data_IF_995618578173
#
_entry.id   IF_995618578173
#
_cell.length_a   1.000
_cell.length_b   1.000
_cell.length_c   1.000
_cell.angle_alpha   90.00
_cell.angle_beta   90.00
_cell.angle_gamma   90.00
#
_symmetry.space_group_name_H-M   'P 1'
#
loop_
_entity.id
_entity.type
_entity.pdbx_description
1 polymer ?
#
# COMPACT_ATOMS: atom_id res chain seq x y z
N UNK A 1 16.33 -68.18 17.29
CA UNK A 1 15.05 -69.24 17.84
C UNK A 1 13.70 -68.44 16.78
N UNK A 2 13.09 -69.16 16.11
CA UNK A 2 11.56 -68.58 15.30
C UNK A 2 10.77 -68.53 16.04
N UNK A 3 10.07 -67.41 16.73
CA UNK A 3 8.74 -67.78 17.16
C UNK A 3 7.53 -67.36 16.55
N UNK A 4 6.95 -68.36 16.03
CA UNK A 4 5.31 -68.28 15.49
C UNK A 4 4.44 -67.53 16.47
N UNK A 5 3.86 -66.59 15.95
CA UNK A 5 2.86 -65.59 16.77
C UNK A 5 1.80 -65.43 15.37
N UNK A 6 0.56 -65.44 15.95
CA UNK A 6 -0.98 -65.44 14.94
C UNK A 6 -0.86 -63.84 15.08
N UNK A 7 -1.29 -63.06 14.43
CA UNK A 7 -1.88 -61.14 14.43
C UNK A 7 -3.31 -61.44 13.91
N UNK A 8 -3.78 -60.49 14.23
CA UNK A 8 -5.30 -59.99 13.47
C UNK A 8 -4.82 -58.87 13.04
N UNK A 9 -5.45 -58.43 11.58
CA UNK A 9 -5.13 -57.12 11.15
C UNK A 9 -6.85 -56.80 10.44
N UNK A 10 -7.05 -56.19 10.03
CA UNK A 10 -7.62 -55.25 9.07
C UNK A 10 -7.50 -55.51 8.20
N UNK A 11 -8.63 -55.45 7.18
CA UNK A 11 -7.67 -55.53 5.65
C UNK A 11 -7.54 -54.51 5.13
N UNK A 12 -7.70 -52.88 5.68
CA UNK A 12 -7.24 -51.75 5.21
C UNK A 12 -5.77 -51.61 5.77
N UNK A 13 -5.49 -52.41 6.46
CA UNK A 13 -3.41 -52.15 7.08
C UNK A 13 -2.94 -53.37 5.96
N UNK A 14 -3.81 -54.64 5.71
CA UNK A 14 -3.04 -55.56 5.02
C UNK A 14 -2.89 -54.92 3.34
N UNK A 15 -3.40 -54.17 3.30
CA UNK A 15 -3.36 -53.23 2.17
C UNK A 15 -2.03 -52.31 1.86
N UNK A 16 -1.98 -51.99 3.22
CA UNK A 16 -0.62 -51.07 3.23
C UNK A 16 0.44 -52.08 2.92
N UNK A 17 0.27 -53.04 3.07
CA UNK A 17 1.59 -54.08 3.32
C UNK A 17 1.82 -54.41 2.04
N UNK A 18 1.37 -54.78 1.46
CA UNK A 18 1.29 -54.66 -0.19
C UNK A 18 2.31 -54.66 -0.82
N UNK A 19 2.99 -53.18 -0.82
CA UNK A 19 4.59 -52.67 -1.48
C UNK A 19 5.77 -53.97 -0.98
N UNK A 20 5.56 -54.20 0.49
CA UNK A 20 6.46 -55.17 0.86
C UNK A 20 6.35 -56.54 0.68
N UNK A 21 4.70 -57.05 0.18
CA UNK A 21 4.64 -57.99 0.48
C UNK A 21 4.97 -58.32 -1.52
N UNK A 22 4.64 -57.56 -2.01
CA UNK A 22 5.07 -57.69 -3.37
C UNK A 22 6.59 -57.73 -3.70
N UNK A 23 7.62 -57.18 -2.45
CA UNK A 23 8.85 -56.91 -2.76
C UNK A 23 9.45 -58.08 -2.40
N UNK A 24 8.58 -59.21 -0.95
CA UNK A 24 9.20 -60.58 -0.90
C UNK A 24 8.11 -61.69 -1.59
N UNK A 25 7.95 -61.49 -2.36
CA UNK A 25 7.16 -62.40 -3.44
C UNK A 25 6.19 -63.23 -2.67
N UNK A 26 5.54 -62.14 -1.65
CA UNK A 26 3.99 -62.43 -1.48
C UNK A 26 3.90 -63.20 0.47
N UNK A 27 5.58 -63.25 0.86
CA UNK A 27 5.53 -63.90 1.94
C UNK A 27 5.29 -62.57 3.50
N UNK A 28 3.84 -62.89 3.79
CA UNK A 28 3.67 -62.13 4.97
C UNK A 28 4.37 -62.03 6.41
N UNK A 29 5.05 -63.01 6.43
CA UNK A 29 6.34 -62.76 7.55
C UNK A 29 7.62 -62.41 7.04
N UNK A 30 8.10 -62.16 6.16
CA UNK A 30 9.00 -61.18 5.41
C UNK A 30 8.62 -59.48 5.39
N UNK A 31 7.79 -59.80 5.17
CA UNK A 31 6.93 -58.43 4.79
C UNK A 31 7.35 -57.60 6.25
N UNK A 32 6.06 -58.38 7.22
CA UNK A 32 5.81 -57.98 8.86
C UNK A 32 7.75 -57.89 9.02
N UNK A 33 8.76 -58.49 9.05
CA UNK A 33 10.10 -57.95 9.48
C UNK A 33 10.69 -57.07 9.05
N UNK A 34 10.17 -56.66 7.64
CA UNK A 34 10.84 -55.10 7.12
C UNK A 34 9.94 -54.13 7.58
N UNK A 35 8.93 -54.18 8.13
CA UNK A 35 8.08 -53.21 8.87
C UNK A 35 8.36 -53.31 10.66
N UNK A 36 8.84 -54.18 10.49
CA UNK A 36 9.72 -54.37 12.35
C UNK A 36 10.80 -53.20 12.39
N UNK A 37 11.58 -53.89 10.70
CA UNK A 37 13.13 -53.41 10.82
C UNK A 37 13.05 -51.61 10.12
N UNK A 38 12.49 -51.19 9.52
CA UNK A 38 11.65 -49.97 9.17
C UNK A 38 11.01 -49.17 10.35
N UNK A 39 10.58 -49.76 11.60
CA UNK A 39 10.21 -48.89 12.70
C UNK A 39 10.75 -48.69 13.50
N UNK A 40 11.82 -49.99 13.68
CA UNK A 40 13.56 -49.82 14.54
C UNK A 40 14.19 -48.44 14.12
N UNK A 41 14.56 -48.78 12.95
CA UNK A 41 15.56 -47.69 12.42
C UNK A 41 14.74 -46.68 12.35
N UNK A 42 13.63 -46.16 12.43
CA UNK A 42 12.53 -45.03 12.47
C UNK A 42 13.20 -43.96 13.88
N UNK A 43 12.50 -45.45 15.04
CA UNK A 43 12.57 -45.52 16.54
C UNK A 43 14.33 -45.53 17.42
N UNK A 44 14.78 -45.64 16.27
CA UNK A 44 16.27 -45.07 16.55
C UNK A 44 16.78 -43.53 16.44
N UNK A 45 16.07 -43.07 15.94
CA UNK A 45 16.26 -41.33 15.05
C UNK A 45 15.11 -40.76 16.16
N UNK A 46 13.58 -40.89 16.53
CA UNK A 46 12.78 -40.49 16.93
C UNK A 46 12.12 -40.71 18.20
N UNK A 47 11.98 -40.12 19.34
CA UNK A 47 11.12 -41.07 20.53
C UNK A 47 9.94 -41.41 20.84
N UNK A 48 9.04 -40.95 19.28
CA UNK A 48 7.45 -41.61 19.81
C UNK A 48 7.47 -42.13 17.87
N UNK A 49 6.11 -42.90 17.91
CA UNK A 49 6.06 -43.47 16.42
C UNK A 49 5.09 -42.40 15.85
N UNK A 50 4.59 -41.61 16.32
CA UNK A 50 4.18 -40.75 16.06
C UNK A 50 5.16 -39.51 15.34
N UNK A 51 6.39 -39.39 16.06
CA UNK A 51 7.56 -38.38 15.19
C UNK A 51 8.30 -38.77 14.38
N UNK A 52 8.09 -40.34 14.27
CA UNK A 52 9.10 -41.18 13.39
C UNK A 52 8.14 -41.01 11.82
N UNK A 53 6.23 -41.39 12.44
CA UNK A 53 5.46 -40.99 11.25
C UNK A 53 5.42 -39.76 10.33
N UNK A 54 6.08 -38.76 11.16
CA UNK A 54 5.94 -37.15 10.94
C UNK A 54 6.77 -36.94 10.21
N UNK A 55 8.23 -37.68 10.49
CA UNK A 55 9.88 -37.35 10.19
C UNK A 55 9.13 -38.47 8.48
N UNK A 56 9.19 -39.38 8.48
CA UNK A 56 9.21 -40.25 7.38
C UNK A 56 7.82 -39.84 6.01
N UNK A 57 7.44 -38.77 6.41
CA UNK A 57 6.76 -38.26 5.57
C UNK A 57 6.86 -37.33 5.19
N UNK A 58 7.65 -36.28 5.97
CA UNK A 58 8.18 -35.08 5.26
C UNK A 58 9.60 -35.08 4.76
N UNK A 59 10.67 -36.63 5.01
CA UNK A 59 11.75 -36.88 4.28
C UNK A 59 11.47 -36.56 2.41
N UNK A 60 10.49 -36.86 2.00
CA UNK A 60 10.62 -36.82 0.63
C UNK A 60 10.10 -35.51 0.54
N UNK A 61 9.60 -34.77 0.47
CA UNK A 61 9.26 -33.15 0.23
C UNK A 61 10.86 -32.79 0.66
N UNK A 62 11.54 -32.66 1.71
CA UNK A 62 12.58 -32.43 1.85
C UNK A 62 14.16 -32.97 1.08
N UNK A 63 13.84 -34.36 0.41
CA UNK A 63 14.84 -34.55 -0.56
C UNK A 63 14.51 -34.11 -1.80
N UNK A 64 13.51 -33.86 -2.30
CA UNK A 64 12.42 -33.31 -3.31
C UNK A 64 13.22 -31.75 -3.70
N UNK A 65 13.09 -31.08 -2.29
CA UNK A 65 13.67 -29.33 -1.94
C UNK A 65 15.01 -29.58 -2.56
N UNK A 66 15.56 -30.46 -1.58
CA UNK A 66 17.31 -30.80 -2.24
C UNK A 66 17.69 -30.81 -3.69
N UNK A 67 17.19 -31.36 -4.08
CA UNK A 67 17.50 -32.00 -5.77
C UNK A 67 16.99 -30.86 -6.34
N UNK A 68 15.72 -29.96 -6.12
CA UNK A 68 15.62 -28.80 -6.98
C UNK A 68 16.34 -27.51 -6.25
N UNK A 69 17.20 -28.04 -5.34
CA UNK A 69 18.40 -26.62 -5.09
C UNK A 69 19.36 -27.35 -5.76
N UNK A 70 19.87 -28.85 -5.87
CA UNK A 70 20.94 -28.84 -6.21
C UNK A 70 20.81 -28.73 -8.08
N UNK A 71 19.64 -29.06 -8.62
CA UNK A 71 19.17 -29.07 -10.50
C UNK A 71 19.17 -27.97 -10.77
N UNK A 72 19.18 -26.33 -10.11
CA UNK A 72 19.09 -25.11 -9.76
C UNK A 72 17.80 -24.33 -9.97
N UNK A 73 16.55 -25.16 -9.82
CA UNK A 73 15.58 -24.81 -10.04
C UNK A 73 14.85 -23.62 -8.76
N UNK A 74 15.63 -24.34 -7.47
CA UNK A 74 15.37 -23.59 -6.19
C UNK A 74 16.51 -23.01 -5.76
N UNK A 75 16.68 -22.34 -4.84
CA UNK A 75 17.67 -21.44 -4.30
C UNK A 75 17.55 -20.74 -2.76
N UNK A 76 18.82 -21.25 -2.31
CA UNK A 76 18.60 -20.78 -0.83
C UNK A 76 19.13 -19.57 -0.25
N UNK A 77 18.53 -18.42 -0.02
CA UNK A 77 18.82 -17.32 0.66
C UNK A 77 18.90 -17.08 2.14
N UNK A 78 19.46 -16.56 2.80
CA UNK A 78 19.35 -16.00 3.85
C UNK A 78 18.75 -15.31 4.33
N UNK A 79 17.62 -15.34 5.56
CA UNK A 79 16.45 -15.05 6.39
C UNK A 79 16.53 -13.14 6.11
N UNK A 80 17.91 -12.80 6.23
CA UNK A 80 17.93 -11.11 7.00
C UNK A 80 18.12 -10.62 5.33
N UNK A 81 18.68 -11.27 4.09
CA UNK A 81 18.70 -11.07 2.82
C UNK A 81 17.08 -10.85 2.41
N UNK A 82 16.39 -11.64 2.88
CA UNK A 82 15.03 -12.17 2.25
C UNK A 82 14.09 -11.27 2.81
N UNK A 83 13.98 -11.08 4.14
CA UNK A 83 13.25 -9.74 4.69
C UNK A 83 14.13 -8.41 4.24
N UNK A 84 15.02 -7.96 4.48
CA UNK A 84 15.67 -6.94 3.30
C UNK A 84 14.45 -6.77 2.29
N UNK A 85 15.05 -7.77 1.25
CA UNK A 85 13.56 -7.79 -0.25
C UNK A 85 12.63 -7.29 0.17
N UNK A 86 11.50 -8.31 1.01
CA UNK A 86 10.65 -7.87 1.59
C UNK A 86 10.15 -6.44 1.87
N UNK A 87 11.13 -5.66 2.69
CA UNK A 87 11.06 -4.82 3.18
C UNK A 87 11.22 -3.24 1.82
N UNK A 88 12.15 -3.68 1.43
CA UNK A 88 12.58 -3.12 0.03
C UNK A 88 11.28 -3.01 -0.80
N UNK A 89 11.23 -3.57 -1.33
CA UNK A 89 10.04 -4.20 -2.01
C UNK A 89 8.33 -3.67 -1.73
N UNK A 90 8.25 -3.28 -0.83
CA UNK A 90 6.98 -2.81 -0.20
C UNK A 90 6.07 -1.43 -0.41
N UNK A 91 4.87 -2.00 -1.05
CA UNK A 91 4.34 -0.17 -1.27
C UNK A 91 4.67 -0.93 -3.27
N UNK A 92 5.42 -1.84 -4.12
CA UNK A 92 5.75 -2.08 -5.20
C UNK A 92 4.82 -2.91 -5.58
N UNK A 93 3.61 -3.41 -6.21
CA UNK A 93 2.87 -4.26 -6.90
C UNK A 93 3.29 -5.39 -7.39
N UNK A 94 3.19 -6.72 -7.36
CA UNK A 94 3.69 -7.63 -7.88
C UNK A 94 3.08 -8.02 -9.28
N UNK A 95 4.08 -8.55 -10.40
CA UNK A 95 3.55 -8.74 -11.58
C UNK A 95 2.68 -9.44 -12.02
N UNK A 96 1.20 -9.68 -12.68
CA UNK A 96 0.30 -10.56 -12.92
C UNK A 96 0.84 -12.01 -13.14
N UNK A 97 2.50 -11.90 -13.73
CA UNK A 97 2.66 -13.55 -14.37
C UNK A 97 3.46 -14.17 -13.20
N UNK A 98 4.20 -13.04 -12.46
CA UNK A 98 4.78 -14.08 -11.05
C UNK A 98 3.28 -14.34 -10.19
N UNK A 99 2.76 -13.94 -10.01
CA UNK A 99 1.41 -14.26 -9.00
C UNK A 99 0.99 -15.89 -9.64
N UNK A 100 0.65 -15.33 -11.13
CA UNK A 100 0.24 -17.02 -11.04
C UNK A 100 1.47 -17.77 -11.66
N UNK A 101 2.48 -17.72 -11.72
CA UNK A 101 3.83 -19.00 -10.88
C UNK A 101 3.78 -19.42 -10.14
N UNK A 102 3.71 -18.20 -8.89
CA UNK A 102 3.51 -18.69 -7.07
C UNK A 102 2.35 -19.32 -7.00
N UNK A 103 1.05 -18.73 -7.92
CA UNK A 103 -0.75 -19.34 -7.39
C UNK A 103 -0.79 -19.83 -8.77
N UNK A 104 -1.22 -21.27 -8.90
CA UNK A 104 -1.12 -21.58 -10.34
C UNK A 104 -2.72 -21.63 -9.97
N UNK A 105 -3.30 -21.17 -11.01
CA UNK A 105 -4.93 -20.95 -11.07
C UNK A 105 -5.42 -21.75 -11.70
N UNK A 106 -5.11 -22.76 -12.24
CA UNK A 106 -5.57 -23.87 -13.05
C UNK A 106 -5.77 -25.17 -12.08
N UNK A 107 -4.65 -25.13 -10.85
CA UNK A 107 -4.37 -26.03 -9.85
C UNK A 107 -6.24 -25.81 -8.85
N UNK A 108 -6.81 -24.75 -9.10
CA UNK A 108 -7.58 -24.21 -7.88
C UNK A 108 -8.65 -23.92 -8.39
N UNK A 109 -9.47 -24.73 -8.06
CA UNK A 109 -11.28 -24.48 -8.26
C UNK A 109 -12.17 -23.46 -7.39
N UNK A 110 -11.57 -23.67 -5.98
CA UNK A 110 -12.46 -23.04 -5.08
C UNK A 110 -11.43 -22.50 -3.93
N UNK A 111 -12.36 -22.30 -3.05
CA UNK A 111 -11.56 -20.32 -1.88
C UNK A 111 -10.66 -21.83 -0.73
N UNK A 112 -11.00 -23.72 -0.73
CA UNK A 112 -11.26 -24.55 -0.02
C UNK A 112 -9.43 -25.09 -0.20
N UNK A 113 -9.51 -25.30 -1.56
CA UNK A 113 -8.39 -25.62 -2.55
C UNK A 113 -6.79 -24.99 -2.74
N UNK A 114 -7.68 -23.17 -2.49
CA UNK A 114 -6.62 -22.34 -2.42
C UNK A 114 -5.60 -22.14 -0.76
N UNK A 115 -6.82 -22.70 0.47
CA UNK A 115 -6.37 -22.56 1.81
C UNK A 115 -4.83 -23.61 1.71
N UNK A 116 -5.63 -24.85 1.29
CA UNK A 116 -4.92 -26.16 0.97
C UNK A 116 -3.77 -25.97 0.34
N UNK A 117 -3.80 -25.67 -0.99
CA UNK A 117 -2.97 -25.19 -1.61
C UNK A 117 -1.39 -24.17 -1.28
N UNK A 118 -1.77 -23.05 -0.81
CA UNK A 118 -0.87 -22.12 0.21
C UNK A 118 -0.16 -22.71 1.09
N UNK A 119 -1.22 -23.37 2.14
CA UNK A 119 -0.58 -23.84 3.27
C UNK A 119 0.32 -25.27 2.98
N UNK A 120 0.39 -26.18 1.81
CA UNK A 120 0.89 -27.02 1.67
C UNK A 120 2.47 -26.00 0.63
N UNK A 121 2.83 -25.30 -0.09
CA UNK A 121 3.39 -24.52 -0.78
C UNK A 121 4.41 -23.90 0.54
N UNK A 122 3.67 -23.39 1.63
CA UNK A 122 4.05 -22.83 2.87
C UNK A 122 5.01 -24.16 3.43
N UNK A 123 4.97 -25.17 3.78
CA UNK A 123 5.43 -26.52 4.32
C UNK A 123 6.64 -27.40 3.39
N UNK A 124 6.23 -27.00 2.14
CA UNK A 124 7.25 -27.63 1.29
C UNK A 124 8.54 -26.91 1.26
N UNK A 125 8.08 -25.08 1.24
CA UNK A 125 9.15 -24.44 0.86
C UNK A 125 9.80 -23.66 2.58
N UNK A 126 9.13 -24.30 3.29
CA UNK A 126 9.37 -24.46 4.56
C UNK A 126 9.51 -22.96 5.25
N UNK A 127 8.68 -22.51 4.76
CA UNK A 127 7.98 -20.96 5.03
C UNK A 127 7.17 -21.41 6.16
N UNK A 128 7.53 -20.20 7.13
CA UNK A 128 6.63 -20.76 8.50
C UNK A 128 5.49 -20.10 8.53
N UNK A 129 4.69 -19.36 7.24
CA UNK A 129 3.80 -18.62 7.25
C UNK A 129 2.61 -19.55 7.58
N UNK A 130 1.34 -19.13 7.85
CA UNK A 130 0.10 -20.48 7.65
C UNK A 130 -1.32 -19.18 7.09
N UNK A 131 -1.89 -19.67 6.44
CA UNK A 131 -3.11 -19.04 5.90
C UNK A 131 -4.19 -19.82 6.37
N UNK A 132 -5.54 -18.67 6.66
CA UNK A 132 -6.53 -19.61 6.96
C UNK A 132 -7.70 -19.31 6.16
N UNK A 133 -8.61 -19.25 5.14
CA UNK A 133 -9.85 -18.51 4.53
C UNK A 133 -11.08 -18.69 5.10
N UNK A 134 -11.97 -17.48 5.43
CA UNK A 134 -13.09 -18.01 5.96
C UNK A 134 -14.07 -17.19 4.74
N UNK A 135 -14.87 -17.65 4.21
CA UNK A 135 -16.19 -17.26 3.18
C UNK A 135 -17.72 -18.16 3.46
N UNK A 136 -18.73 -17.34 2.92
CA UNK A 136 -19.60 -18.09 3.18
C UNK A 136 -19.78 -19.20 2.13
N UNK A 137 -19.53 -19.22 0.68
CA UNK A 137 -19.33 -19.76 -0.42
C UNK A 137 -17.81 -19.94 -1.28
N UNK A 138 -17.60 -20.97 -0.68
CA UNK A 138 -16.76 -21.43 -1.32
C UNK A 138 -16.11 -21.67 -2.83
N UNK A 139 -16.79 -21.56 -3.97
CA UNK A 139 -16.82 -21.47 -5.17
C UNK A 139 -16.69 -20.38 -5.79
N UNK A 140 -17.90 -19.23 -5.51
CA UNK A 140 -18.24 -17.60 -5.39
C UNK A 140 -18.59 -16.93 -4.41
N UNK A 141 -17.69 -16.66 -3.81
CA UNK A 141 -17.64 -15.45 -2.32
C UNK A 141 -17.85 -14.47 -2.71
N UNK A 142 -18.89 -14.06 -2.44
CA UNK A 142 -19.34 -12.05 -2.00
C UNK A 142 -18.21 -11.54 -1.48
N UNK A 143 -18.08 -12.04 -0.07
CA UNK A 143 -16.53 -11.82 0.84
C UNK A 143 -16.13 -12.88 1.29
N UNK A 144 -14.90 -12.60 1.55
CA UNK A 144 -13.84 -13.84 2.35
C UNK A 144 -13.13 -12.49 3.23
N UNK A 145 -12.40 -13.45 4.70
CA UNK A 145 -11.87 -13.06 5.61
C UNK A 145 -10.69 -14.14 5.37
N UNK A 146 -9.07 -13.51 4.97
CA UNK A 146 -8.38 -14.26 5.44
C UNK A 146 -7.24 -13.48 6.11
N UNK A 147 -6.93 -14.89 7.15
CA UNK A 147 -5.84 -14.88 8.01
C UNK A 147 -4.43 -15.06 8.07
N UNK A 148 -3.84 -14.35 7.56
CA UNK A 148 -1.87 -14.97 7.52
C UNK A 148 -1.49 -14.90 9.25
N UNK A 149 -0.96 -15.84 9.51
CA UNK A 149 -0.25 -16.14 10.87
C UNK A 149 1.31 -16.25 10.58
N UNK A 150 1.93 -15.96 11.61
CA UNK A 150 3.71 -16.54 12.14
C UNK A 150 4.21 -15.48 10.87
N UNK A 151 5.44 -15.93 10.68
CA UNK A 151 6.54 -14.68 10.20
C UNK A 151 6.98 -13.47 10.76
N UNK A 152 7.29 -12.75 9.77
CA UNK A 152 7.73 -11.32 9.61
C UNK A 152 6.52 -10.35 9.49
N UNK A 153 6.48 -9.62 9.71
CA UNK A 153 5.36 -8.39 9.05
C UNK A 153 5.72 -8.07 7.58
N UNK A 154 7.09 -8.25 7.40
CA UNK A 154 7.24 -7.45 5.78
C UNK A 154 6.65 -8.97 5.19
N UNK A 155 6.96 -10.45 5.28
CA UNK A 155 6.87 -11.52 5.25
C UNK A 155 5.35 -11.62 4.28
N UNK A 156 5.03 -11.72 6.03
CA UNK A 156 2.98 -11.53 5.89
C UNK A 156 2.19 -10.50 4.89
N UNK A 157 2.86 -9.15 4.11
CA UNK A 157 2.72 -8.21 3.26
C UNK A 157 2.71 -8.42 1.83
N UNK A 158 4.16 -8.86 1.94
CA UNK A 158 4.21 -9.44 0.43
C UNK A 158 3.25 -10.79 0.12
N UNK A 159 2.97 -11.87 0.66
CA UNK A 159 2.21 -13.06 0.88
C UNK A 159 0.92 -12.53 0.36
N UNK A 160 0.07 -11.73 1.37
CA UNK A 160 -1.20 -11.31 1.54
C UNK A 160 -1.28 -10.47 0.45
N UNK A 161 -0.65 -9.57 -0.23
CA UNK A 161 -0.63 -8.99 -1.75
C UNK A 161 -0.50 -10.15 -2.88
N UNK A 162 0.19 -10.99 -2.76
CA UNK A 162 0.19 -12.15 -3.73
C UNK A 162 -1.27 -12.46 -3.62
N UNK A 163 -1.63 -12.89 -2.48
CA UNK A 163 -3.12 -13.23 -2.42
C UNK A 163 -4.35 -12.19 -2.42
N UNK A 164 -3.63 -11.36 -2.46
CA UNK A 164 -5.06 -10.39 -3.09
C UNK A 164 -4.93 -10.07 -4.27
N UNK A 165 -4.09 -9.91 -5.05
CA UNK A 165 -4.20 -10.24 -6.37
C UNK A 165 -4.27 -11.29 -7.18
N UNK A 166 -4.08 -12.70 -6.55
CA UNK A 166 -4.87 -13.53 -7.34
C UNK A 166 -6.36 -13.69 -7.02
N UNK A 167 -6.94 -13.02 -6.00
CA UNK A 167 -8.24 -13.29 -5.75
C UNK A 167 -9.22 -11.93 -6.34
N UNK A 168 -8.53 -10.82 -6.66
CA UNK A 168 -8.65 -10.19 -7.57
C UNK A 168 -9.29 -10.29 -9.02
N UNK A 169 -8.16 -10.80 -9.62
CA UNK A 169 -8.17 -11.58 -10.49
C UNK A 169 -9.06 -12.79 -11.08
N UNK A 170 -9.15 -13.68 -9.84
CA UNK A 170 -9.39 -14.86 -10.53
C UNK A 170 -10.94 -14.87 -9.74
N UNK A 171 -11.39 -13.76 -8.40
CA UNK A 171 -12.66 -13.95 -7.94
C UNK A 171 -13.15 -12.82 -7.68
N UNK A 172 -12.61 -11.97 -8.30
CA UNK A 172 -13.39 -10.43 -8.77
C UNK A 172 -13.09 -10.17 -7.19
N UNK A 173 -12.66 -10.72 -5.90
CA UNK A 173 -12.55 -9.84 -4.63
C UNK A 173 -11.35 -8.60 -4.78
N UNK A 174 -11.97 -7.44 -3.97
CA UNK A 174 -11.28 -6.43 -3.68
C UNK A 174 -10.60 -6.20 -1.91
N UNK A 175 -10.02 -5.32 -2.11
CA UNK A 175 -9.22 -5.38 -0.50
C UNK A 175 -10.34 -4.43 0.36
N UNK A 176 -10.93 -4.62 1.32
CA UNK A 176 -12.04 -3.94 1.69
C UNK A 176 -10.91 -3.05 3.16
N UNK A 177 -10.52 -3.73 4.00
CA UNK A 177 -9.68 -3.85 5.23
C UNK A 177 -8.63 -4.59 5.28
N UNK A 178 -7.40 -3.91 6.28
CA UNK A 178 -6.05 -4.71 6.53
C UNK A 178 -6.10 -4.60 7.94
N UNK A 179 -6.12 -5.49 8.96
CA UNK A 179 -5.57 -5.12 10.39
C UNK A 179 -4.28 -5.95 10.34
N UNK A 180 -3.61 -5.29 10.91
CA UNK A 180 -2.03 -5.68 11.17
C UNK A 180 -1.77 -6.20 12.95
N UNK A 181 -1.25 -7.31 13.06
CA UNK A 181 -0.92 -7.60 14.78
C UNK A 181 0.35 -8.29 14.98
N UNK A 182 1.02 -8.29 15.58
CA UNK A 182 1.86 -8.77 15.78
C UNK A 182 2.55 -10.10 15.33
N UNK A 183 1.40 -10.73 15.42
CA UNK A 183 1.55 -12.41 14.77
C UNK A 183 0.91 -12.40 13.80
N UNK A 184 0.02 -11.60 13.06
CA UNK A 184 -1.13 -12.28 12.09
C UNK A 184 -1.78 -10.95 11.18
N UNK A 185 -1.87 -10.84 10.11
CA UNK A 185 -2.33 -9.96 9.12
C UNK A 185 -3.83 -10.38 8.76
N UNK A 186 -4.96 -9.71 9.04
CA UNK A 186 -6.31 -10.16 8.54
C UNK A 186 -6.62 -9.07 7.52
N UNK A 187 -7.02 -9.65 6.93
CA UNK A 187 -7.79 -9.16 5.32
C UNK A 187 -8.87 -9.21 4.81
N UNK A 188 -9.80 -8.24 4.74
CA UNK A 188 -11.21 -8.25 4.40
C UNK A 188 -11.75 -7.91 3.15
N UNK A 189 -12.03 -8.95 2.18
CA UNK A 189 -12.40 -8.62 1.35
C UNK A 189 -13.96 -9.39 0.56
N UNK A 190 -13.94 -8.11 -0.43
CA UNK A 190 -15.63 -7.68 -0.89
C UNK A 190 -15.67 -7.88 -2.37
N UNK A 191 -16.16 -8.49 -2.90
CA UNK A 191 -16.65 -8.63 -4.28
C UNK A 191 -17.01 -7.09 -5.17
N UNK A 192 -15.92 -6.84 -6.42
CA UNK A 192 -16.08 -5.39 -6.99
C UNK A 192 -16.10 -5.81 -8.81
N UNK A 193 -17.56 -6.11 -8.49
CA UNK A 193 -17.74 -6.37 -10.70
C UNK A 193 -17.24 -5.09 -11.18
N UNK A 194 -16.71 -3.56 -10.29
CA UNK A 194 -17.28 -2.34 -11.14
C UNK A 194 -15.73 -1.84 -11.91
N UNK A 195 -14.98 -2.53 -11.30
CA UNK A 195 -13.25 -2.90 -11.89
C UNK A 195 -13.42 -3.73 -13.16
N UNK A 196 -12.35 -2.85 -14.07
CA UNK A 196 -12.23 -4.46 -15.24
C UNK A 196 -11.13 -5.60 -14.95
N UNK A 197 -11.53 -6.40 -15.35
CA UNK A 197 -10.42 -7.76 -14.83
C UNK A 197 -8.62 -7.22 -14.98
N UNK A 198 -8.06 -6.52 -16.24
CA UNK A 198 -7.06 -5.93 -16.33
C UNK A 198 -6.70 -4.69 -15.76
N UNK A 199 -7.29 -4.19 -14.40
CA UNK A 199 -7.43 -2.77 -14.04
C UNK A 199 -6.98 -3.40 -12.21
N UNK A 200 -5.81 -2.91 -11.96
CA UNK A 200 -5.46 -3.15 -10.53
C UNK A 200 -6.67 -2.16 -9.37
N UNK A 201 -7.32 -3.55 -8.79
CA UNK A 201 -8.49 -3.07 -7.91
C UNK A 201 -8.02 -1.83 -7.08
N UNK A 202 -8.74 -1.17 -6.90
CA UNK A 202 -8.63 0.30 -5.66
C UNK A 202 -7.98 -0.16 -4.88
N UNK A 203 -8.64 -0.83 -3.68
CA UNK A 203 -8.26 -2.07 -2.46
C UNK A 203 -6.80 -2.22 -2.43
N UNK A 204 -6.60 -3.07 -3.46
CA UNK A 204 -5.19 -3.65 -3.72
C UNK A 204 -4.51 -2.49 -3.81
N UNK A 205 -4.48 -1.07 -4.37
CA UNK A 205 -3.72 -0.30 -5.16
C UNK A 205 -3.43 0.67 -3.55
N UNK A 206 -4.58 0.67 -3.12
CA UNK A 206 -4.09 1.52 -1.70
C UNK A 206 -3.54 0.73 -0.48
N UNK A 207 -3.53 -0.72 -0.23
CA UNK A 207 -2.98 -1.17 0.51
C UNK A 207 -1.58 -1.68 0.66
N UNK A 208 -1.49 -2.27 -0.48
CA UNK A 208 -0.03 -2.48 -0.70
C UNK A 208 0.68 -2.17 -2.21
N UNK A 209 0.30 -1.03 -3.15
CA UNK A 209 0.69 -0.60 -4.14
C UNK A 209 0.44 1.25 -4.05
N UNK A 210 0.97 1.62 -3.23
CA UNK A 210 0.73 2.54 -2.27
C UNK A 210 2.22 3.58 -3.32
N UNK A 211 3.10 2.63 -3.49
CA UNK A 211 4.51 3.35 -4.22
C UNK A 211 4.31 2.95 -5.67
N UNK A 212 3.39 1.90 -5.89
CA UNK A 212 3.50 1.22 -7.63
C UNK A 212 3.49 2.14 -8.89
N UNK A 213 2.97 3.66 -8.52
CA UNK A 213 2.82 4.48 -9.65
C UNK A 213 4.27 4.97 -9.80
N UNK A 214 5.00 5.52 -8.58
CA UNK A 214 6.08 6.06 -8.65
C UNK A 214 7.57 5.06 -8.74
N UNK A 215 7.11 4.35 -8.54
CA UNK A 215 8.52 2.95 -8.65
C UNK A 215 8.35 2.75 -10.33
N UNK A 216 6.99 2.66 -10.79
CA UNK A 216 7.06 2.74 -12.26
C UNK A 216 7.19 3.63 -13.41
N UNK A 217 6.73 4.39 -12.44
CA UNK A 217 7.93 6.07 -13.15
C UNK A 217 9.16 6.06 -13.10
N UNK A 218 9.86 6.06 -11.96
CA UNK A 218 11.43 5.67 -11.87
C UNK A 218 12.01 4.70 -12.67
N UNK A 219 11.27 3.20 -12.41
CA UNK A 219 12.22 2.59 -13.97
C UNK A 219 12.10 2.59 -14.95
N UNK A 220 10.66 3.42 -15.59
CA UNK A 220 10.39 3.73 -16.83
C UNK A 220 11.37 4.89 -17.40
N UNK A 221 11.36 6.11 -16.58
CA UNK A 221 12.16 7.32 -16.63
C UNK A 221 13.73 7.50 -15.95
N UNK A 222 13.78 6.29 -15.72
CA UNK A 222 15.41 6.65 -14.47
C UNK A 222 16.18 7.04 -14.75
N UNK A 223 16.84 7.52 -15.87
CA UNK A 223 18.09 8.46 -16.57
C UNK A 223 17.14 9.96 -16.05
N UNK A 224 15.81 10.34 -16.51
CA UNK A 224 15.77 11.67 -15.91
C UNK A 224 15.67 11.63 -14.34
N UNK A 225 15.02 11.22 -13.89
CA UNK A 225 14.77 11.31 -12.24
C UNK A 225 16.29 11.50 -11.66
N UNK A 226 16.99 10.16 -12.00
CA UNK A 226 18.78 10.22 -11.66
C UNK A 226 19.29 11.70 -11.76
N UNK A 227 19.26 11.86 -13.00
CA UNK A 227 19.89 13.47 -13.32
C UNK A 227 19.29 15.21 -12.32
N UNK A 228 17.78 14.38 -12.47
CA UNK A 228 17.00 15.73 -11.94
C UNK A 228 17.43 15.68 -10.25
N UNK A 229 17.65 14.16 -9.80
CA UNK A 229 17.48 14.43 -8.41
C UNK A 229 19.09 14.72 -7.76
N UNK A 230 20.28 14.06 -8.73
CA UNK A 230 21.20 14.84 -8.57
C UNK A 230 21.27 16.23 -8.87
N UNK A 231 20.65 16.81 -9.59
CA UNK A 231 20.90 18.23 -9.69
C UNK A 231 20.26 19.03 -8.59
N UNK A 232 19.31 18.72 -7.80
CA UNK A 232 18.66 19.14 -6.86
C UNK A 232 20.20 18.90 -5.92
N UNK A 233 20.29 18.29 -5.52
CA UNK A 233 21.09 17.65 -4.23
C UNK A 233 22.59 18.67 -4.26
N UNK A 234 23.07 18.85 -5.83
CA UNK A 234 24.17 19.42 -5.97
C UNK A 234 23.88 21.07 -5.33
N UNK A 235 22.92 21.40 -6.29
CA UNK A 235 22.22 22.84 -6.17
C UNK A 235 21.35 23.21 -4.34
N UNK A 236 21.83 22.33 -3.44
CA UNK A 236 21.43 21.99 -2.09
C UNK A 236 19.58 22.44 -2.03
N UNK A 237 18.98 22.08 -2.94
CA UNK A 237 17.24 22.05 -3.05
C UNK A 237 17.21 23.27 -3.72
N UNK A 238 18.00 24.19 -3.69
CA UNK A 238 17.95 25.96 -3.89
C UNK A 238 17.65 26.01 -5.82
N UNK A 239 16.57 25.08 -5.94
CA UNK A 239 15.78 25.56 -7.73
C UNK A 239 14.35 25.35 -7.36
N UNK A 240 13.79 26.26 -8.53
CA UNK A 240 12.40 26.22 -8.31
C UNK A 240 11.63 24.98 -9.25
N UNK A 241 10.82 24.59 -9.17
CA UNK A 241 9.99 23.91 -10.10
C UNK A 241 8.97 24.61 -10.83
N UNK A 242 9.06 24.98 -12.20
CA UNK A 242 7.42 25.76 -12.81
C UNK A 242 7.41 25.19 -13.76
N UNK A 243 5.97 24.85 -14.24
CA UNK A 243 5.49 24.45 -15.54
C UNK A 243 6.24 25.51 -16.86
N UNK A 244 6.54 25.33 -17.76
CA UNK A 244 6.88 25.89 -18.79
C UNK A 244 6.21 26.82 -19.47
N UNK A 245 4.72 26.87 -19.58
CA UNK A 245 4.16 27.84 -19.82
C UNK A 245 4.14 28.88 -18.44
N UNK A 246 4.23 28.74 -17.38
CA UNK A 246 4.53 29.27 -16.38
C UNK A 246 5.45 30.15 -16.32
N UNK A 247 6.61 30.00 -16.80
CA UNK A 247 8.37 30.77 -16.69
C UNK A 247 8.10 30.90 -17.79
N UNK A 248 7.71 31.02 -18.81
CA UNK A 248 7.62 31.66 -20.30
C UNK A 248 6.81 33.26 -20.00
N UNK A 249 5.55 33.09 -19.15
CA UNK A 249 4.67 34.38 -18.54
C UNK A 249 5.64 35.02 -17.91
N UNK A 250 6.35 34.76 -16.63
CA UNK A 250 7.31 35.13 -15.89
C UNK A 250 8.10 35.57 -16.71
N UNK A 251 9.03 35.47 -17.60
CA UNK A 251 9.80 35.76 -18.66
C UNK A 251 9.54 37.05 -18.82
N UNK A 252 8.18 37.08 -19.30
CA UNK A 252 7.32 37.94 -20.15
C UNK A 252 6.97 39.31 -19.06
N UNK A 253 7.59 39.24 -17.54
CA UNK A 253 7.05 40.50 -16.97
C UNK A 253 5.73 40.01 -16.23
N UNK A 254 4.79 39.16 -16.73
CA UNK A 254 3.62 38.96 -16.58
C UNK A 254 3.77 38.00 -15.28
N UNK A 255 2.42 38.09 -13.97
CA UNK A 255 2.09 37.21 -13.21
C UNK A 255 1.24 35.89 -13.52
N UNK A 256 1.60 34.79 -14.10
CA UNK A 256 0.77 33.28 -14.37
C UNK A 256 0.19 33.03 -13.38
N UNK A 257 -1.05 32.43 -14.19
CA UNK A 257 -2.41 31.78 -13.50
C UNK A 257 -2.30 30.58 -13.20
N UNK A 258 -1.78 30.27 -11.83
CA UNK A 258 -1.77 28.59 -11.82
C UNK A 258 -3.07 27.66 -11.13
N UNK A 259 -4.27 27.87 -11.27
CA UNK A 259 -5.94 27.23 -11.11
C UNK A 259 -5.39 26.71 -11.90
N UNK A 260 -5.08 26.16 -13.53
CA UNK A 260 -4.99 24.86 -14.35
C UNK A 260 -4.50 23.76 -13.85
N UNK A 261 -3.29 24.33 -13.47
CA UNK A 261 -2.09 23.32 -13.01
C UNK A 261 -2.96 22.32 -11.60
N UNK A 262 -3.44 23.17 -10.62
CA UNK A 262 -3.89 22.62 -9.62
C UNK A 262 -4.79 21.64 -9.69
N UNK A 263 -6.32 21.96 -10.83
CA UNK A 263 -7.45 21.63 -11.23
C UNK A 263 -6.93 20.27 -11.82
N UNK A 264 -5.93 20.64 -12.47
CA UNK A 264 -5.84 19.10 -13.28
C UNK A 264 -4.68 18.30 -12.41
N UNK A 265 -4.51 18.65 -11.46
CA UNK A 265 -4.35 17.53 -10.32
C UNK A 265 -4.84 16.86 -9.83
N UNK A 266 -6.06 17.69 -9.46
CA UNK A 266 -7.17 17.62 -8.54
C UNK A 266 -8.39 16.77 -8.90
N UNK A 267 -8.12 16.88 -10.63
CA UNK A 267 -9.44 16.49 -11.25
C UNK A 267 -10.76 17.09 -11.01
N UNK A 268 -10.75 18.31 -10.13
CA UNK A 268 -11.51 18.89 -10.04
C UNK A 268 -11.75 20.59 -10.36
N UNK A 269 -12.90 21.31 -10.11
CA UNK A 269 -12.95 22.90 -10.52
C UNK A 269 -12.45 23.13 -9.08
N UNK A 270 -11.22 24.35 -8.84
CA UNK A 270 -11.05 25.41 -7.65
C UNK A 270 -12.39 26.01 -7.28
N UNK A 271 -13.40 26.24 -8.04
CA UNK A 271 -14.17 26.86 -7.71
C UNK A 271 -15.40 26.11 -6.98
N UNK A 272 -15.18 24.38 -7.17
CA UNK A 272 -16.14 23.75 -6.44
C UNK A 272 -15.32 23.44 -5.36
N UNK A 273 -14.17 23.49 -5.23
CA UNK A 273 -13.43 22.93 -4.12
C UNK A 273 -13.64 23.73 -2.60
N UNK A 274 -14.01 22.88 -1.33
CA UNK A 274 -13.94 23.90 0.08
C UNK A 274 -12.58 24.37 0.21
N UNK A 275 -12.44 25.15 0.91
CA UNK A 275 -11.37 26.00 1.40
C UNK A 275 -10.60 24.67 1.85
N UNK A 276 -10.80 24.63 3.10
CA UNK A 276 -9.67 22.78 3.74
C UNK A 276 -9.02 21.96 2.98
N UNK A 277 -10.11 21.72 1.60
CA UNK A 277 -9.58 20.37 0.50
C UNK A 277 -8.84 21.57 -0.03
N UNK A 278 -9.06 22.21 -0.68
CA UNK A 278 -8.19 23.37 -1.28
C UNK A 278 -6.68 23.71 -0.95
N UNK A 279 -6.88 24.27 0.78
CA UNK A 279 -5.52 23.99 1.41
C UNK A 279 -4.96 23.40 1.28
N UNK A 280 -4.80 22.12 1.82
CA UNK A 280 -4.49 20.58 1.45
C UNK A 280 -3.52 20.35 0.34
N UNK A 281 -4.43 20.64 -0.86
CA UNK A 281 -3.96 20.27 -2.32
C UNK A 281 -2.98 21.58 -3.01
N UNK A 282 -3.18 22.61 -1.82
CA UNK A 282 -2.34 23.61 -2.11
C UNK A 282 -0.79 23.63 -1.13
N UNK A 283 -0.96 23.04 -0.30
CA UNK A 283 0.42 22.70 0.77
C UNK A 283 1.22 22.04 -0.15
N UNK A 284 0.75 21.05 -0.54
CA UNK A 284 1.12 19.30 -1.34
C UNK A 284 1.77 19.88 -2.14
N UNK A 285 1.07 20.53 -2.85
CA UNK A 285 1.95 21.33 -4.35
C UNK A 285 2.93 22.03 -4.43
N UNK A 286 2.66 23.21 -3.60
CA UNK A 286 3.45 24.05 -3.89
C UNK A 286 4.67 24.41 -2.56
N UNK A 287 4.73 23.07 -1.71
CA UNK A 287 6.48 22.32 -1.04
C UNK A 287 7.01 21.93 -2.01
N UNK A 288 6.54 21.34 -2.72
CA UNK A 288 7.04 20.12 -4.03
C UNK A 288 7.51 21.18 -5.05
N UNK A 289 7.61 22.43 -5.61
CA UNK A 289 8.02 22.72 -6.31
C UNK A 289 9.41 23.95 -5.63
N UNK A 290 9.48 24.15 -4.61
CA UNK A 290 10.47 24.85 -3.99
C UNK A 290 10.12 26.25 -4.43
N UNK A 291 9.02 26.71 -4.73
CA UNK A 291 8.65 28.44 -4.59
C UNK A 291 8.23 28.60 -3.33
N UNK A 292 8.41 28.10 -2.19
CA UNK A 292 8.01 28.04 -1.19
C UNK A 292 8.54 27.54 -0.13
N UNK A 293 9.36 28.02 1.16
CA UNK A 293 10.23 27.43 1.94
C UNK A 293 9.31 26.21 2.91
N UNK A 294 8.19 26.74 3.56
CA UNK A 294 7.07 26.61 4.10
C UNK A 294 5.51 26.80 3.93
N UNK A 295 4.89 25.84 4.40
CA UNK A 295 3.22 26.64 4.22
C UNK A 295 2.51 26.10 5.32
N UNK A 296 2.17 26.88 6.52
CA UNK A 296 1.53 26.96 7.79
C UNK A 296 0.14 27.04 7.08
N UNK A 297 -1.45 26.20 7.79
CA UNK A 297 -2.25 26.65 7.65
C UNK A 297 -3.34 26.87 9.01
N UNK A 298 -3.55 27.61 9.39
CA UNK A 298 -5.07 27.46 10.26
C UNK A 298 -6.15 27.11 9.65
N UNK A 299 -7.04 26.11 10.42
CA UNK A 299 -8.31 25.98 10.41
C UNK A 299 -9.05 26.02 11.46
N UNK A 300 -8.27 27.19 12.38
CA UNK A 300 -10.10 27.26 13.37
C UNK A 300 -10.36 28.19 12.83
N UNK A 301 -12.02 27.90 13.35
CA UNK A 301 -13.27 28.63 12.61
C UNK A 301 -12.86 30.10 13.10
N UNK A 302 -13.40 30.61 12.04
CA UNK A 302 -13.08 32.43 12.66
C UNK A 302 -11.41 32.67 12.11
N UNK A 303 -10.91 32.20 12.06
CA UNK A 303 -8.96 32.37 12.05
C UNK A 303 -8.71 31.92 11.07
N UNK A 304 -9.11 31.03 9.56
CA UNK A 304 -9.10 30.69 8.54
C UNK A 304 -7.93 31.28 8.11
N UNK A 305 -6.97 30.76 7.85
CA UNK A 305 -5.48 31.85 7.20
C UNK A 305 -4.54 30.60 6.95
N UNK A 306 -3.87 31.06 5.84
CA UNK A 306 -2.41 30.64 5.28
C UNK A 306 -1.08 31.56 5.17
N UNK A 307 -0.92 31.20 5.90
CA UNK A 307 0.83 31.68 5.92
C UNK A 307 2.15 30.96 5.22
N UNK A 308 2.59 31.37 4.42
CA UNK A 308 3.51 30.80 3.12
C UNK A 308 4.74 32.03 3.49
N UNK A 309 5.78 30.95 3.70
CA UNK A 309 7.56 31.39 4.10
C UNK A 309 8.39 31.05 2.71
N UNK A 310 9.18 32.19 2.75
CA UNK A 310 9.64 32.45 1.50
C UNK A 310 11.20 33.03 1.73
N UNK A 311 12.53 32.59 1.09
CA UNK A 311 13.86 33.07 0.74
C UNK A 311 14.14 34.36 -0.49
N UNK A 312 13.08 34.75 -0.69
CA UNK A 312 13.24 35.68 -2.11
C UNK A 312 13.14 36.89 -1.41
N UNK A 313 14.24 37.91 -1.22
CA UNK A 313 14.70 39.30 -1.62
C UNK A 313 13.65 40.32 -1.93
N UNK A 314 14.02 39.98 -3.31
CA UNK A 314 13.13 41.41 -4.26
C UNK A 314 12.22 41.18 -4.08
N UNK A 315 11.67 42.91 -3.99
CA UNK A 315 10.07 43.01 -3.65
C UNK A 315 9.01 42.66 -4.90
N UNK A 316 9.43 43.01 -6.04
CA UNK A 316 8.75 42.89 -7.18
C UNK A 316 8.15 40.87 -7.02
N UNK A 317 9.49 40.19 -7.17
CA UNK A 317 9.72 38.89 -6.91
C UNK A 317 8.39 38.35 -6.22
N UNK A 318 8.61 38.99 -4.32
CA UNK A 318 7.30 38.41 -3.60
C UNK A 318 6.10 39.17 -4.02
N UNK A 319 6.05 40.21 -4.75
CA UNK A 319 4.52 41.31 -4.97
C UNK A 319 3.92 39.94 -5.92
N UNK A 320 4.94 39.82 -6.97
CA UNK A 320 4.57 38.53 -7.79
C UNK A 320 3.99 37.43 -7.30
N UNK A 321 4.55 37.01 -6.68
CA UNK A 321 4.57 35.89 -5.88
C UNK A 321 3.01 35.54 -4.71
N UNK A 322 2.77 36.93 -4.49
CA UNK A 322 1.77 37.22 -3.43
C UNK A 322 0.39 36.75 -4.23
N UNK A 323 1.01 37.70 -6.38
CA UNK A 323 -0.37 37.79 -6.76
C UNK A 323 -0.56 36.67 -7.50
N UNK A 324 0.14 35.79 -7.77
CA UNK A 324 0.36 34.08 -8.38
C UNK A 324 -0.28 33.54 -7.21
N UNK A 325 0.03 33.60 -5.81
CA UNK A 325 -1.32 32.68 -4.88
C UNK A 325 -2.85 33.12 -5.37
N UNK A 326 -2.52 34.81 -5.10
CA UNK A 326 -4.20 35.04 -4.75
C UNK A 326 -5.14 34.77 -5.89
N UNK A 327 -4.40 34.82 -6.96
CA UNK A 327 -5.36 34.02 -8.78
C UNK A 327 -5.76 32.80 -8.09
N UNK A 328 -5.26 31.88 -7.16
CA UNK A 328 -6.00 30.75 -6.91
C UNK A 328 -7.18 30.59 -5.85
N UNK A 329 -6.81 31.76 -4.66
CA UNK A 329 -8.18 31.77 -4.07
C UNK A 329 -9.03 33.03 -4.17
N UNK A 330 -9.14 33.86 -5.07
CA UNK A 330 -9.73 33.90 -5.80
C UNK A 330 -10.70 33.22 -6.81
N UNK A 331 -9.89 32.36 -7.40
CA UNK A 331 -11.10 31.69 -8.46
C UNK A 331 -11.73 30.53 -7.30
N UNK A 332 -11.62 30.17 -6.23
CA UNK A 332 -12.43 29.47 -4.90
C UNK A 332 -13.29 30.57 -4.69
N UNK A 333 -13.07 31.76 -5.30
CA UNK A 333 -14.33 32.54 -4.40
C UNK A 333 -14.54 32.93 -2.63
N UNK A 334 -13.53 32.28 -2.36
CA UNK A 334 -13.83 32.64 -0.42
C UNK A 334 -13.07 34.19 -0.71
N UNK A 335 -13.69 35.09 0.33
CA UNK A 335 -12.94 36.54 0.38
C UNK A 335 -11.59 36.38 1.10
N UNK A 336 -10.93 37.38 1.01
CA UNK A 336 -9.98 36.95 1.94
C UNK A 336 -8.71 38.52 1.93
N UNK A 337 -7.80 38.93 2.93
CA UNK A 337 -6.91 39.95 3.02
C UNK A 337 -5.50 39.34 2.77
N UNK A 338 -4.98 40.13 2.07
CA UNK A 338 -3.18 39.36 2.05
C UNK A 338 -2.60 40.78 2.53
N UNK A 339 -1.28 39.84 3.11
CA UNK A 339 -0.20 40.87 4.07
C UNK A 339 1.21 40.05 3.40
N UNK A 340 1.97 40.96 3.03
CA UNK A 340 3.38 40.78 2.57
C UNK A 340 3.96 41.17 3.78
N UNK A 341 5.18 40.37 4.06
CA UNK A 341 5.99 40.83 4.93
C UNK A 341 7.78 40.46 4.66
N UNK A 342 8.81 40.72 5.03
CA UNK A 342 9.77 40.37 4.02
C UNK A 342 10.14 39.22 3.65
N UNK A 343 10.41 37.93 4.68
CA UNK A 343 10.22 36.70 4.38
C UNK A 343 8.89 35.59 4.27
N UNK A 344 7.24 36.25 4.37
CA UNK A 344 6.55 35.66 4.02
C UNK A 344 4.90 36.29 3.52
N UNK A 345 3.90 35.23 3.44
CA UNK A 345 2.53 35.89 2.59
C UNK A 345 1.83 35.68 3.59
N UNK A 346 1.10 36.14 4.00
CA UNK A 346 -0.43 35.56 4.96
C UNK A 346 -1.50 36.23 4.10
N UNK A 347 -2.55 34.99 4.00
CA UNK A 347 -4.02 35.36 3.52
C UNK A 347 -4.96 34.94 4.84
N UNK A 348 -5.77 36.09 5.18
CA UNK A 348 -6.68 35.53 5.99
C UNK A 348 -7.97 35.91 5.33
N UNK A 349 -8.49 34.55 5.63
CA UNK A 349 -10.16 34.19 5.16
C UNK A 349 -11.40 34.34 5.90
N UNK A 350 -12.13 35.91 6.03
CA UNK A 350 -12.89 36.38 6.31
C UNK A 350 -14.27 35.98 5.80
N UNK A 351 -15.10 34.84 6.84
CA UNK A 351 -16.21 34.57 6.72
C UNK A 351 -17.64 36.20 6.65
N UNK A 352 -17.29 37.35 6.82
CA UNK A 352 -17.97 38.64 7.38
C UNK A 352 -18.06 39.71 6.06
N UNK A 353 -18.77 39.30 5.13
CA UNK A 353 -19.54 40.09 4.27
C UNK A 353 -20.90 39.51 3.30
N UNK A 354 -21.43 39.37 3.73
CA UNK A 354 -23.10 39.88 3.28
C UNK A 354 -23.81 39.03 4.03
N UNK A 355 -24.62 41.17 4.78
CA UNK A 355 -25.79 41.59 4.69
C UNK A 355 -25.23 42.58 5.46
N UNK A 356 -25.26 43.93 5.12
CA UNK A 356 -25.72 44.95 5.22
C UNK A 356 -25.73 45.72 3.55
N UNK A 357 -26.29 46.14 2.61
CA UNK A 357 -26.96 46.64 2.03
C UNK A 357 -28.46 46.40 1.39
N UNK A 358 -29.60 46.66 2.31
CA UNK A 358 -30.52 46.99 1.67
C UNK A 358 -31.65 47.41 3.12
N UNK A 359 -32.35 48.83 2.87
CA UNK A 359 -33.09 49.31 4.40
C UNK A 359 -32.75 50.17 5.52
N UNK A 360 -33.09 51.24 6.02
CA UNK A 360 -33.37 52.19 5.21
C UNK A 360 -32.99 53.71 5.56
N UNK A 361 -33.34 54.71 4.63
CA UNK A 361 -33.72 56.24 4.89
C UNK A 361 -34.43 56.60 5.73
N UNK A 362 -34.64 57.08 6.28
CA UNK A 362 -35.24 58.74 6.86
C UNK A 362 -34.47 58.84 8.34
N UNK A 363 -34.38 60.40 8.78
CA UNK A 363 -34.33 60.86 9.97
C UNK A 363 -33.39 61.94 9.88
N UNK A 364 -33.61 62.91 9.03
CA UNK A 364 -32.81 64.44 9.90
C UNK A 364 -33.10 64.60 11.16
N UNK A 365 -32.24 65.25 12.22
CA UNK A 365 -32.11 66.69 13.01
C UNK A 365 -30.91 66.74 13.64
N UNK A 366 -30.54 68.24 13.22
CA UNK A 366 -29.85 69.17 14.12
C UNK A 366 -28.22 68.61 14.35
N UNK A 367 -27.45 69.36 13.65
CA UNK A 367 -26.46 70.20 14.01
C UNK A 367 -26.39 71.19 15.23
N UNK A 368 -26.16 71.32 16.55
CA UNK A 368 -25.72 72.16 17.49
C UNK A 368 -23.97 72.41 17.81
N UNK A 369 -23.80 73.35 17.09
CA UNK A 369 -22.18 73.92 17.90
C UNK A 369 -22.68 74.14 19.11
N UNK A 370 -22.00 74.80 20.01
CA UNK A 370 -21.46 75.58 20.79
C UNK A 370 -20.23 76.18 21.17
N UNK A 371 -19.68 77.71 20.88
CA UNK A 371 -18.82 78.04 20.92
C UNK A 371 -17.68 77.79 21.98
N UNK A 372 -16.49 78.47 21.87
CA UNK A 372 -15.70 77.90 22.37
C UNK A 372 -15.59 78.93 24.08
N UNK A 373 -14.81 77.87 24.58
CA UNK A 373 -13.84 78.68 25.94
C UNK A 373 -12.32 78.84 26.42
N UNK A 374 -11.53 79.25 25.53
CA UNK A 374 -10.08 79.41 25.97
C UNK A 374 -9.98 80.46 26.98
N UNK A 375 -9.06 79.79 28.47
CA UNK A 375 -8.25 80.58 28.93
C UNK A 375 -8.56 79.47 30.36
N UNK A 376 -6.96 79.36 31.36
CA UNK A 376 -5.83 80.15 31.48
C UNK A 376 -4.82 79.02 30.80
#
# INVERSE_FOLDING_TARGET
MLIRKNISLDDKYLKKLQPLLDANDGNLSAAVRDTIEIADTALMYHKSIDEAIIFLKETPAKEELNDTIKNGENIIINKTMLEWLFRNTKGRLTDEELVNELINPFEISDMRELEDYLNKVSRNYQWTIRTSIKCEDIHNPESALILISNATINSREFFAQLIAHFLARWKQLDVEHIFRRANSTQISFKKNLSVSLNETMPGIRKHFGCLDIVCRELDDNTEFWTQLMNTYNVERYNLVTLHRTQFETFAAGEVPNPTKILERLCKQSISEMSLPDLLVYFRKMYLATQLVKNIEICLEPGKESVTIYHDFKNENVIHNLAEYFSNIFRENGTPFVTSSYSSMIVFRFDKEHQSADSSDLYGMEEFREPDFCSKD
#
